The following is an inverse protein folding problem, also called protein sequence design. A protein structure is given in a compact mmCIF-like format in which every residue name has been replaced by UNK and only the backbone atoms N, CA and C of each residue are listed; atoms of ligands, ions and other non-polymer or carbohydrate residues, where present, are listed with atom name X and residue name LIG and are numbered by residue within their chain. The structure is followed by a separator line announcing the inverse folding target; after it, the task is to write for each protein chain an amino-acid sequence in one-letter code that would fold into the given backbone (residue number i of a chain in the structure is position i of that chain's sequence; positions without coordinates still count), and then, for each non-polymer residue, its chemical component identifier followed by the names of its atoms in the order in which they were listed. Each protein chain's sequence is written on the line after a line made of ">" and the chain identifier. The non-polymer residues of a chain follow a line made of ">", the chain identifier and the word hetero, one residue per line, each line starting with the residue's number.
data_IF_215107229277
#
_entry.id   IF_215107229277
#
_cell.length_a   1.000
_cell.length_b   1.000
_cell.length_c   1.000
_cell.angle_alpha   90.00
_cell.angle_beta   90.00
_cell.angle_gamma   90.00
#
_symmetry.space_group_name_H-M   'P 1'
#
loop_
_entity.id
_entity.type
_entity.pdbx_description
1 polymer ?
#
# COMPACT_ATOMS: atom_id res chain seq x y z
N UNK A 1 21.10 2.84 4.26
CA UNK A 1 22.10 1.64 4.02
C UNK A 1 22.54 1.65 2.69
N UNK A 2 23.79 0.71 2.63
CA UNK A 2 24.41 0.62 1.21
C UNK A 2 24.42 -0.70 1.50
N UNK A 3 24.80 -1.72 0.40
CA UNK A 3 25.69 -2.93 0.28
C UNK A 3 25.82 -3.06 -1.32
N UNK A 4 26.54 -4.64 -1.24
CA UNK A 4 27.12 -5.08 -2.66
C UNK A 4 27.18 -6.38 -2.86
N UNK A 5 26.06 -7.13 -3.18
CA UNK A 5 26.19 -8.83 -3.65
C UNK A 5 28.01 -8.99 -4.34
N UNK A 6 27.75 -10.35 -3.83
CA UNK A 6 28.73 -11.54 -4.34
C UNK A 6 28.77 -11.40 -6.08
N UNK A 7 27.27 -12.05 -6.28
CA UNK A 7 26.38 -11.90 -7.65
C UNK A 7 25.25 -11.79 -6.94
N UNK A 8 24.65 -11.44 -8.85
CA UNK A 8 22.78 -11.36 -8.14
C UNK A 8 22.39 -12.74 -9.51
N UNK A 9 21.22 -13.48 -9.03
CA UNK A 9 20.84 -14.15 -9.39
C UNK A 9 19.64 -14.19 -10.28
N UNK A 10 19.01 -14.30 -10.91
CA UNK A 10 17.55 -14.26 -11.90
C UNK A 10 17.13 -15.39 -11.83
N UNK A 11 16.17 -16.14 -11.52
CA UNK A 11 15.71 -17.34 -11.54
C UNK A 11 14.57 -17.15 -12.37
N UNK A 12 14.04 -17.93 -13.19
CA UNK A 12 12.68 -18.51 -14.17
C UNK A 12 12.12 -19.75 -13.62
N UNK A 13 12.37 -20.16 -12.66
CA UNK A 13 11.49 -20.82 -11.77
C UNK A 13 11.77 -21.57 -10.17
N UNK A 14 10.50 -21.96 -10.16
CA UNK A 14 10.99 -22.63 -8.25
C UNK A 14 11.86 -23.45 -8.16
N UNK A 15 12.07 -24.18 -9.33
CA UNK A 15 13.36 -25.27 -9.05
C UNK A 15 15.03 -24.63 -8.93
N UNK A 16 15.07 -23.44 -9.82
CA UNK A 16 16.37 -22.35 -9.89
C UNK A 16 16.43 -21.88 -8.58
N UNK A 17 14.78 -21.29 -8.18
CA UNK A 17 15.69 -20.62 -6.68
C UNK A 17 15.76 -21.74 -5.57
N UNK A 18 15.44 -22.64 -5.60
CA UNK A 18 15.42 -23.83 -4.80
C UNK A 18 16.94 -24.52 -4.69
N UNK A 19 17.40 -24.77 -5.69
CA UNK A 19 19.22 -24.98 -5.89
C UNK A 19 19.37 -23.77 -5.81
N UNK A 20 19.63 -22.60 -6.03
CA UNK A 20 20.39 -21.52 -5.55
C UNK A 20 20.34 -21.48 -4.09
N UNK A 21 19.78 -21.30 -3.16
CA UNK A 21 19.13 -21.46 -2.06
C UNK A 21 19.85 -22.64 -1.27
N UNK A 22 19.57 -24.02 -1.74
CA UNK A 22 20.57 -25.04 -1.19
C UNK A 22 21.86 -24.78 -1.35
N UNK A 23 22.60 -24.26 -2.57
CA UNK A 23 23.90 -24.20 -2.86
C UNK A 23 24.73 -22.82 -2.00
N UNK A 24 23.52 -22.32 -1.81
CA UNK A 24 23.91 -21.08 -1.01
C UNK A 24 24.50 -21.46 0.75
N UNK A 25 23.15 -22.70 1.30
CA UNK A 25 23.03 -22.89 2.12
C UNK A 25 24.12 -23.66 2.71
N UNK A 26 24.59 -24.69 1.62
CA UNK A 26 25.99 -25.63 1.89
C UNK A 26 27.33 -24.52 2.24
N UNK A 27 27.24 -23.47 1.34
CA UNK A 27 28.26 -22.23 1.32
C UNK A 27 28.35 -21.64 2.45
N UNK A 28 26.98 -21.57 3.53
CA UNK A 28 26.84 -20.67 4.42
C UNK A 28 26.58 -19.35 3.65
N UNK A 29 26.36 -18.75 2.44
CA UNK A 29 26.18 -17.79 1.67
C UNK A 29 24.88 -17.29 2.17
N UNK A 30 24.86 -16.05 2.53
CA UNK A 30 23.76 -14.87 2.51
C UNK A 30 23.01 -15.00 1.18
N UNK A 31 21.63 -15.08 1.31
CA UNK A 31 20.91 -14.68 0.17
C UNK A 31 19.91 -13.67 0.53
N UNK A 32 20.11 -12.81 -0.56
CA UNK A 32 18.88 -11.57 0.09
C UNK A 32 17.54 -11.69 -1.35
N UNK A 33 16.51 -11.81 -1.29
CA UNK A 33 15.34 -12.47 -2.15
C UNK A 33 14.89 -11.00 -2.41
N UNK A 34 14.73 -10.37 -3.86
CA UNK A 34 14.25 -9.02 -4.06
C UNK A 34 13.73 -8.99 -5.35
N UNK A 35 12.42 -8.19 -5.36
CA UNK A 35 12.04 -7.83 -6.00
C UNK A 35 12.25 -6.77 -6.81
N UNK A 36 10.74 -5.59 -6.61
CA UNK A 36 11.22 -4.04 -7.29
C UNK A 36 12.04 -3.82 -6.70
N UNK A 37 13.09 -4.03 -5.81
CA UNK A 37 13.69 -3.14 -4.43
C UNK A 37 13.22 -1.96 -3.67
N UNK A 38 11.79 -1.45 -3.61
CA UNK A 38 10.31 -0.21 -3.54
C UNK A 38 10.69 -0.15 -1.81
N UNK A 39 10.73 -1.34 -0.84
CA UNK A 39 10.81 -1.09 0.06
C UNK A 39 11.86 -0.04 1.08
N UNK A 40 11.13 0.59 2.09
CA UNK A 40 11.79 1.62 2.58
C UNK A 40 12.55 1.10 3.93
N UNK A 41 12.37 0.25 4.33
CA UNK A 41 13.28 -0.44 5.52
C UNK A 41 14.84 -1.02 4.95
N UNK A 42 15.37 -1.28 3.63
CA UNK A 42 16.76 -1.79 3.38
C UNK A 42 16.43 -3.48 3.44
N UNK A 43 15.69 -3.82 3.56
CA UNK A 43 15.37 -5.56 3.52
C UNK A 43 15.81 -5.92 2.03
N UNK A 44 15.65 -4.98 1.50
CA UNK A 44 16.17 -5.16 -0.25
C UNK A 44 17.57 -5.27 -0.65
N UNK A 45 18.38 -5.00 0.42
CA UNK A 45 20.27 -4.34 0.25
C UNK A 45 21.06 -5.89 1.04
N UNK A 46 21.69 -6.37 0.03
CA UNK A 46 22.86 -7.19 0.51
C UNK A 46 24.01 -6.31 1.22
N UNK A 47 23.37 -6.25 2.70
CA UNK A 47 24.46 -5.80 3.95
C UNK A 47 25.56 -6.61 3.82
N UNK A 48 25.32 -7.66 3.92
CA UNK A 48 26.27 -8.92 3.96
C UNK A 48 27.03 -8.84 2.72
N UNK A 49 27.05 -8.69 1.82
CA UNK A 49 27.30 -9.52 0.07
C UNK A 49 26.61 -10.76 0.64
N UNK A 50 27.00 -11.60 -0.74
CA UNK A 50 25.98 -13.03 -0.61
C UNK A 50 25.86 -12.87 -2.25
N UNK A 51 24.76 -13.37 -2.20
CA UNK A 51 23.26 -13.60 -3.28
C UNK A 51 22.57 -12.53 -3.42
N UNK A 52 22.44 -11.94 -4.11
CA UNK A 52 21.02 -11.35 -4.52
C UNK A 52 19.90 -11.98 -5.36
N UNK A 53 18.77 -12.63 -5.27
CA UNK A 53 17.95 -13.12 -5.82
C UNK A 53 17.04 -12.32 -6.43
N UNK A 54 16.70 -12.04 -7.66
CA UNK A 54 16.14 -11.08 -8.58
C UNK A 54 15.24 -12.02 -8.99
N UNK A 55 13.85 -11.89 -8.29
CA UNK A 55 12.54 -12.61 -8.64
C UNK A 55 11.68 -11.60 -9.72
N UNK A 56 12.86 -11.06 -10.77
CA UNK A 56 11.79 -10.33 -11.32
C UNK A 56 11.72 -11.15 -13.03
N UNK A 57 12.29 -12.50 -12.98
CA UNK A 57 12.18 -13.25 -14.03
C UNK A 57 10.83 -13.89 -13.61
N UNK A 58 10.69 -14.39 -12.90
CA UNK A 58 9.16 -14.94 -12.07
C UNK A 58 8.18 -14.00 -12.55
N UNK A 59 7.76 -13.55 -13.39
CA UNK A 59 6.57 -12.71 -13.61
C UNK A 59 5.39 -13.18 -14.15
N UNK A 60 4.72 -14.43 -14.15
CA UNK A 60 3.41 -14.88 -14.83
C UNK A 60 2.38 -14.81 -14.05
N UNK A 61 1.16 -14.08 -15.06
CA UNK A 61 -0.32 -14.57 -13.88
C UNK A 61 0.05 -16.20 -14.68
N UNK A 62 0.13 -17.42 -13.48
CA UNK A 62 -0.32 -18.96 -14.01
C UNK A 62 -1.25 -19.09 -14.35
N UNK A 63 -2.61 -18.67 -13.65
CA UNK A 63 -4.05 -18.82 -13.31
C UNK A 63 -4.98 -17.81 -13.30
N UNK A 64 -6.16 -18.14 -14.02
CA UNK A 64 -7.29 -16.87 -13.51
C UNK A 64 -8.47 -17.79 -13.24
N UNK A 65 -8.73 -18.37 -11.76
CA UNK A 65 -10.02 -18.62 -11.91
C UNK A 65 -10.59 -17.50 -11.07
N UNK A 66 -11.76 -16.30 -12.06
CA UNK A 66 -12.59 -15.68 -11.74
C UNK A 66 -13.65 -16.14 -10.93
N UNK A 67 -14.25 -17.62 -11.81
CA UNK A 67 -15.67 -18.07 -10.87
C UNK A 67 -15.23 -18.46 -9.43
N UNK A 68 -14.33 -18.26 -9.07
CA UNK A 68 -13.71 -18.73 -7.48
C UNK A 68 -13.21 -17.58 -6.63
N UNK A 69 -12.58 -16.21 -7.69
CA UNK A 69 -12.46 -14.58 -7.48
C UNK A 69 -10.63 -14.92 -6.87
N UNK A 70 -9.92 -15.76 -7.80
CA UNK A 70 -8.82 -15.83 -7.04
C UNK A 70 -7.87 -16.25 -8.65
N UNK A 71 -6.72 -16.04 -8.59
CA UNK A 71 -5.82 -15.90 -9.59
C UNK A 71 -4.62 -16.63 -8.73
N UNK A 72 -3.39 -17.21 -9.42
CA UNK A 72 -2.23 -17.56 -9.18
C UNK A 72 -1.49 -17.08 -10.07
N UNK A 73 0.05 -16.44 -9.17
CA UNK A 73 0.86 -15.73 -9.77
C UNK A 73 2.05 -16.14 -9.62
N UNK A 74 3.04 -15.99 -9.76
CA UNK A 74 4.95 -15.66 -9.81
C UNK A 74 5.20 -14.54 -9.54
N UNK A 75 5.93 -14.58 -7.97
CA UNK A 75 6.30 -13.34 -7.40
C UNK A 75 6.59 -11.51 -7.70
N UNK A 76 7.62 -12.04 -9.11
CA UNK A 76 7.59 -10.83 -10.20
C UNK A 76 6.52 -10.42 -10.78
N UNK A 77 5.73 -10.67 -10.56
CA UNK A 77 4.29 -9.82 -11.11
C UNK A 77 3.91 -8.70 -10.61
N UNK A 78 4.13 -7.45 -11.30
CA UNK A 78 4.06 -6.04 -10.79
C UNK A 78 2.26 -5.92 -10.20
N UNK A 79 2.32 -5.17 -9.37
CA UNK A 79 0.54 -5.23 -8.99
C UNK A 79 -0.25 -4.92 -10.62
N UNK A 80 0.45 -3.21 -10.88
CA UNK A 80 -0.88 -3.02 -11.58
C UNK A 80 -0.59 -3.66 -13.14
N UNK A 81 0.08 -4.17 -13.62
CA UNK A 81 0.03 -5.42 -13.86
C UNK A 81 -1.01 -6.81 -13.94
N UNK A 82 -0.81 -6.96 -12.47
CA UNK A 82 -1.85 -7.45 -12.23
C UNK A 82 -3.06 -6.95 -12.25
N UNK A 83 -3.54 -5.79 -12.14
CA UNK A 83 -4.77 -5.15 -12.22
C UNK A 83 -4.96 -4.99 -13.60
N UNK A 84 -3.82 -4.23 -14.30
CA UNK A 84 -4.65 -4.11 -15.87
C UNK A 84 -5.26 -5.46 -16.58
N UNK A 85 -4.56 -6.71 -15.79
CA UNK A 85 -5.00 -8.03 -16.80
C UNK A 85 -6.38 -8.17 -16.09
N UNK A 86 -6.82 -8.07 -14.59
CA UNK A 86 -7.93 -8.37 -13.87
C UNK A 86 -9.00 -7.96 -14.38
N UNK A 87 -8.69 -6.33 -15.09
CA UNK A 87 -10.01 -4.89 -15.17
C UNK A 87 -10.95 -5.56 -16.30
N UNK A 88 -10.33 -6.13 -17.45
CA UNK A 88 -11.13 -6.73 -18.50
C UNK A 88 -12.17 -7.38 -18.22
N UNK A 89 -12.32 -8.36 -17.18
CA UNK A 89 -13.23 -9.24 -17.07
C UNK A 89 -13.71 -9.12 -15.43
N UNK A 90 -13.91 -7.44 -15.07
CA UNK A 90 -14.52 -6.80 -14.13
C UNK A 90 -13.86 -6.83 -12.47
N UNK A 91 -12.64 -7.50 -12.42
CA UNK A 91 -11.96 -7.76 -11.58
C UNK A 91 -10.80 -6.93 -10.98
N UNK A 92 -10.63 -7.13 -9.74
CA UNK A 92 -9.60 -6.38 -9.00
C UNK A 92 -8.90 -6.86 -8.21
N UNK A 93 -7.58 -6.69 -7.70
CA UNK A 93 -7.01 -6.96 -6.65
C UNK A 93 -6.72 -5.49 -6.02
N UNK A 94 -7.61 -5.42 -4.57
CA UNK A 94 -7.46 -4.01 -3.74
C UNK A 94 -6.61 -3.75 -3.58
N UNK A 95 -5.60 -3.99 -2.41
CA UNK A 95 -4.23 -3.45 -2.16
C UNK A 95 -3.78 -2.76 -3.06
N UNK A 96 -3.71 -1.29 -2.68
CA UNK A 96 -3.10 0.03 -3.62
C UNK A 96 -1.85 0.51 -3.42
N UNK A 97 -0.58 -0.12 -3.05
CA UNK A 97 0.48 0.69 -2.49
C UNK A 97 0.88 1.78 -4.05
N UNK A 98 1.40 2.83 -2.96
CA UNK A 98 1.99 3.96 -3.60
C UNK A 98 2.79 4.07 -4.47
N UNK A 99 3.22 2.19 -4.53
CA UNK A 99 4.57 2.06 -5.50
C UNK A 99 3.48 0.84 -6.45
N UNK A 100 2.74 0.85 -6.59
CA UNK A 100 1.76 -0.09 -7.57
C UNK A 100 1.96 -0.33 -8.90
N UNK A 101 2.50 0.61 -9.67
CA UNK A 101 3.15 0.80 -11.03
C UNK A 101 4.47 0.45 -10.80
N UNK A 102 5.21 -0.28 -10.09
CA UNK A 102 6.36 -1.19 -9.76
C UNK A 102 6.78 -2.23 -9.05
N UNK A 103 6.27 -1.88 -7.61
CA UNK A 103 6.32 -3.18 -7.01
C UNK A 103 5.59 -4.72 -7.15
N UNK A 104 6.53 -5.53 -6.85
CA UNK A 104 6.13 -6.69 -7.18
C UNK A 104 5.14 -7.30 -6.27
N UNK A 105 4.45 -8.46 -6.54
CA UNK A 105 3.21 -8.70 -5.61
C UNK A 105 4.41 -9.92 -4.87
N UNK A 106 5.75 -10.72 -4.93
CA UNK A 106 6.27 -11.28 -3.75
C UNK A 106 6.31 -10.22 -2.82
N UNK A 107 6.88 -8.76 -3.12
CA UNK A 107 7.41 -7.95 -2.52
C UNK A 107 6.66 -7.34 -1.79
N UNK A 108 5.53 -7.37 -1.85
CA UNK A 108 3.84 -6.73 -1.38
C UNK A 108 3.45 -7.65 -0.11
N UNK A 109 3.93 -9.14 -0.52
CA UNK A 109 3.47 -10.15 0.36
C UNK A 109 4.71 -10.35 1.41
N UNK A 110 5.63 -10.27 1.06
CA UNK A 110 6.77 -10.29 2.08
C UNK A 110 6.86 -8.90 2.88
N UNK A 111 6.60 -8.13 2.36
CA UNK A 111 6.11 -6.51 3.33
C UNK A 111 4.55 -6.83 4.38
N UNK A 112 3.89 -7.52 3.79
CA UNK A 112 2.64 -6.98 4.20
C UNK A 112 1.90 -5.86 3.27
N UNK A 113 2.50 -5.34 2.45
CA UNK A 113 1.96 -4.12 1.78
C UNK A 113 0.78 -3.93 1.93
N UNK A 114 0.47 -2.21 2.26
CA UNK A 114 -0.93 -1.64 2.46
C UNK A 114 -1.13 -0.69 1.60
N UNK A 115 -1.89 0.27 1.11
CA UNK A 115 -2.10 1.79 0.41
C UNK A 115 -3.31 2.29 0.63
N UNK A 116 -3.94 2.67 -0.02
CA UNK A 116 -4.97 4.06 0.56
C UNK A 116 -6.31 3.07 0.77
N UNK A 117 -6.72 2.16 -0.37
CA UNK A 117 -7.32 0.94 0.00
C UNK A 117 -7.43 0.06 1.22
N UNK A 118 -6.72 -0.01 2.06
CA UNK A 118 -6.62 -0.75 3.12
C UNK A 118 -7.59 -0.72 3.83
N UNK A 119 -8.16 0.77 4.36
CA UNK A 119 -9.39 0.99 5.28
C UNK A 119 -10.76 0.08 4.96
N UNK A 120 -10.96 -0.29 3.75
CA UNK A 120 -11.94 -0.53 3.26
C UNK A 120 -12.07 -2.46 3.17
N UNK A 121 -10.65 -2.50 2.91
CA UNK A 121 -10.35 -3.57 1.89
C UNK A 121 -9.09 -4.70 2.97
N UNK A 122 -8.80 -3.62 3.56
CA UNK A 122 -7.26 -4.75 4.12
C UNK A 122 -6.41 -4.75 3.34
N UNK A 123 -5.20 -5.08 3.97
CA UNK A 123 -3.79 -5.45 3.83
C UNK A 123 -3.78 -6.41 3.08
N UNK A 124 -2.30 -6.31 2.79
CA UNK A 124 -2.28 -7.64 1.56
C UNK A 124 -2.54 -9.16 1.68
N UNK A 125 -2.05 -9.43 3.13
CA UNK A 125 -2.90 -10.74 4.10
C UNK A 125 -3.63 -10.85 3.50
N UNK A 126 -4.49 -10.03 3.25
CA UNK A 126 -6.30 -10.37 3.91
C UNK A 126 -6.47 -11.10 2.10
N UNK A 127 -5.79 -11.02 1.59
CA UNK A 127 -6.07 -10.96 0.09
C UNK A 127 -5.00 -12.31 -0.15
N UNK A 128 -4.42 -13.13 0.53
CA UNK A 128 -3.26 -13.82 0.53
C UNK A 128 -3.58 -15.35 0.84
N UNK A 129 -3.79 -16.16 -0.12
CA UNK A 129 -4.73 -17.96 0.38
C UNK A 129 -3.97 -18.72 0.67
N UNK A 130 -2.85 -18.84 -0.83
CA UNK A 130 -1.52 -20.12 -0.11
C UNK A 130 -0.58 -20.25 -1.41
N UNK A 131 0.60 -19.77 -0.36
CA UNK A 131 1.98 -19.68 -1.09
C UNK A 131 2.80 -21.02 -1.26
N UNK A 132 3.46 -21.16 -2.36
CA UNK A 132 4.84 -22.15 -2.60
C UNK A 132 6.30 -21.36 -2.25
N UNK A 133 6.51 -21.97 -1.49
CA UNK A 133 7.94 -20.96 -0.60
C UNK A 133 8.98 -22.05 -0.79
N UNK A 134 10.46 -21.23 -1.19
CA UNK A 134 12.00 -21.99 -0.98
C UNK A 134 12.02 -22.10 1.03
N UNK A 135 12.34 -23.04 1.88
CA UNK A 135 13.06 -22.62 2.90
C UNK A 135 14.65 -22.46 2.87
N UNK A 136 14.97 -21.91 3.59
CA UNK A 136 16.31 -21.87 3.62
C UNK A 136 17.22 -23.09 3.44
N UNK A 137 17.26 -24.16 3.79
CA UNK A 137 17.90 -25.51 3.16
C UNK A 137 17.15 -26.10 1.70
N UNK A 138 16.65 -25.16 0.90
CA UNK A 138 16.18 -25.71 -0.38
C UNK A 138 15.04 -26.13 -0.91
N UNK A 139 13.77 -26.63 0.33
CA UNK A 139 13.08 -27.60 0.40
C UNK A 139 11.83 -26.15 -0.20
N UNK A 140 10.90 -27.12 -1.03
CA UNK A 140 10.09 -26.22 -1.67
C UNK A 140 8.31 -27.23 -0.47
N UNK A 141 8.01 -26.04 0.22
CA UNK A 141 6.75 -26.10 0.44
C UNK A 141 5.73 -25.51 0.03
N UNK A 142 3.94 -25.44 0.34
CA UNK A 142 3.62 -24.89 0.11
C UNK A 142 2.75 -24.56 1.80
N UNK A 143 1.53 -23.72 1.64
CA UNK A 143 0.95 -23.06 2.57
C UNK A 143 -0.54 -23.28 2.46
N UNK A 144 -1.25 -22.86 3.56
CA UNK A 144 -2.64 -22.82 3.40
C UNK A 144 -3.50 -23.54 2.20
N UNK A 145 -4.47 -23.02 1.81
CA UNK A 145 -5.39 -23.60 0.86
C UNK A 145 -5.85 -22.64 0.00
N UNK A 146 -6.13 -22.49 -1.42
CA UNK A 146 -7.21 -21.85 -2.65
C UNK A 146 -8.75 -22.07 -1.83
N UNK A 147 -9.11 -22.36 -0.39
CA UNK A 147 -10.51 -22.00 0.00
C UNK A 147 -10.38 -21.19 0.54
N UNK A 148 -11.73 -20.10 0.50
CA UNK A 148 -12.19 -19.01 0.97
C UNK A 148 -12.33 -19.31 2.95
N UNK A 149 -12.80 -20.55 2.57
CA UNK A 149 -12.97 -21.01 4.30
C UNK A 149 -12.20 -22.40 4.66
N UNK A 150 -11.12 -22.00 5.43
CA UNK A 150 -10.30 -23.73 5.80
C UNK A 150 -10.39 -23.55 7.54
N UNK A 151 -10.44 -24.29 8.17
CA UNK A 151 -10.38 -24.36 9.30
C UNK A 151 -9.40 -25.95 9.68
N UNK A 152 -8.90 -26.40 8.13
CA UNK A 152 -7.53 -27.51 8.52
C UNK A 152 -5.81 -27.06 9.20
N UNK A 153 -5.75 -27.32 9.84
CA UNK A 153 -4.51 -27.26 10.51
C UNK A 153 -3.84 -25.65 10.99
N UNK A 154 -2.60 -25.70 11.15
CA UNK A 154 -2.26 -24.35 10.96
C UNK A 154 -2.31 -23.68 9.70
N UNK A 155 -2.33 -22.22 9.58
CA UNK A 155 -2.05 -21.39 8.61
C UNK A 155 -1.01 -21.22 8.42
N UNK A 156 0.03 -21.83 8.08
CA UNK A 156 1.60 -21.46 7.67
C UNK A 156 1.97 -19.92 7.25
N UNK A 157 0.91 -19.92 5.83
CA UNK A 157 0.62 -18.88 5.39
C UNK A 157 1.41 -17.54 5.86
N UNK A 158 0.12 -17.56 6.99
CA UNK A 158 0.47 -16.28 7.50
C UNK A 158 1.35 -15.84 8.30
N UNK A 159 2.79 -16.72 8.45
CA UNK A 159 3.70 -16.69 8.73
C UNK A 159 4.63 -15.99 8.31
N UNK A 160 5.08 -16.55 6.49
CA UNK A 160 5.48 -15.56 5.39
C UNK A 160 5.21 -14.78 5.56
N UNK A 161 4.05 -14.24 5.44
CA UNK A 161 3.22 -12.90 4.63
C UNK A 161 3.77 -11.86 6.28
N UNK A 162 4.76 -11.00 5.82
CA UNK A 162 5.62 -10.01 6.20
C UNK A 162 6.64 -10.29 6.85
N UNK A 163 6.87 -11.60 6.17
CA UNK A 163 8.57 -12.34 7.02
C UNK A 163 9.73 -11.28 6.45
N UNK A 164 9.02 -10.22 5.36
CA UNK A 164 10.53 -9.75 4.84
C UNK A 164 11.51 -10.65 4.02
N UNK A 165 11.21 -12.04 3.65
CA UNK A 165 12.13 -12.68 2.94
C UNK A 165 12.96 -14.16 3.99
N UNK A 166 13.04 -13.27 5.75
CA UNK A 166 13.99 -13.75 6.48
C UNK A 166 13.68 -15.37 6.60
N UNK A 167 12.53 -15.90 6.06
CA UNK A 167 11.75 -17.17 6.79
C UNK A 167 11.55 -18.10 5.18
N UNK A 168 11.78 -17.55 4.09
CA UNK A 168 11.55 -18.29 3.23
C UNK A 168 11.59 -17.35 1.62
N UNK A 169 11.64 -17.97 0.49
CA UNK A 169 11.33 -16.98 -0.42
C UNK A 169 9.96 -17.69 -1.13
N UNK A 170 9.38 -16.89 -1.46
CA UNK A 170 8.33 -16.41 -2.20
C UNK A 170 8.10 -16.98 -3.31
N UNK A 171 7.57 -17.77 -4.09
CA UNK A 171 7.97 -18.54 -5.75
C UNK A 171 6.61 -18.25 -6.14
N UNK A 172 5.36 -18.97 -5.91
CA UNK A 172 3.95 -18.35 -6.53
C UNK A 172 2.99 -17.86 -5.31
N UNK A 173 1.95 -17.47 -5.43
CA UNK A 173 0.58 -17.10 -4.49
C UNK A 173 -0.42 -17.36 -5.22
N UNK A 174 -1.64 -17.58 -4.28
CA UNK A 174 -2.48 -18.06 -4.93
C UNK A 174 -3.21 -16.38 -3.76
N UNK A 175 -3.52 -15.80 -4.63
CA UNK A 175 -4.45 -14.45 -4.40
C UNK A 175 -6.44 -13.95 -5.20
N UNK A 176 -6.96 -13.77 -3.68
CA UNK A 176 -7.84 -13.46 -3.87
C UNK A 176 -8.38 -12.54 -4.69
N UNK A 177 -9.50 -12.10 -5.25
CA UNK A 177 -9.65 -11.07 -6.51
C UNK A 177 -11.03 -10.49 -6.08
N UNK A 178 -11.39 -9.54 -6.40
CA UNK A 178 -12.97 -8.61 -5.70
C UNK A 178 -13.53 -8.06 -7.31
N UNK A 179 -14.97 -8.33 -7.23
CA UNK A 179 -15.40 -7.32 -8.18
C UNK A 179 -15.02 -6.31 -8.73
N UNK A 180 -14.87 -5.38 -9.54
CA UNK A 180 -15.12 -3.78 -9.72
C UNK A 180 -15.84 -2.77 -8.92
N UNK A 181 -15.97 -1.94 -8.10
CA UNK A 181 -17.47 -1.05 -7.87
C UNK A 181 -18.15 -0.76 -9.13
N UNK A 182 -18.91 -0.77 -9.08
CA UNK A 182 -19.80 0.05 -10.35
C UNK A 182 -19.75 1.53 -9.85
N UNK A 183 -19.77 2.18 -9.09
CA UNK A 183 -19.46 3.80 -8.75
C UNK A 183 -18.45 3.97 -7.87
N UNK A 184 -17.50 5.30 -8.03
CA UNK A 184 -17.14 6.02 -6.93
C UNK A 184 -17.21 7.49 -6.73
N UNK A 185 -17.03 7.57 -5.29
CA UNK A 185 -17.27 9.52 -5.55
C UNK A 185 -16.60 9.81 -4.28
N UNK A 186 -15.59 10.76 -4.34
CA UNK A 186 -14.55 11.31 -3.43
C UNK A 186 -15.55 12.56 -2.96
N UNK A 187 -15.32 12.61 -1.73
CA UNK A 187 -15.54 13.88 -0.54
C UNK A 187 -14.04 14.35 -0.31
N UNK A 188 -14.16 15.90 -0.95
CA UNK A 188 -12.64 16.15 -0.02
C UNK A 188 -13.10 17.70 1.13
N UNK A 189 -12.86 17.37 1.91
CA UNK A 189 -13.11 18.30 3.01
C UNK A 189 -11.81 19.33 4.17
N UNK A 190 -11.78 20.05 3.53
CA UNK A 190 -10.84 21.13 4.08
C UNK A 190 -11.43 21.64 5.93
N UNK A 191 -10.39 21.79 6.30
CA UNK A 191 -10.15 22.15 7.60
C UNK A 191 -9.32 23.45 8.41
N UNK A 192 -9.65 23.88 9.18
CA UNK A 192 -8.48 25.29 9.61
C UNK A 192 -7.47 24.38 10.20
N UNK A 193 -7.29 23.27 11.26
CA UNK A 193 -6.54 22.55 11.36
C UNK A 193 -7.16 21.12 11.39
N UNK A 194 -4.98 20.39 11.94
CA UNK A 194 -5.30 19.01 11.75
C UNK A 194 -6.14 17.72 12.86
N UNK A 195 -6.72 18.96 14.20
CA UNK A 195 -7.25 18.41 14.67
C UNK A 195 -8.35 18.20 14.45
N UNK A 196 -9.38 19.38 13.99
CA UNK A 196 -10.54 19.10 13.58
C UNK A 196 -11.01 18.10 11.99
N UNK A 197 -9.83 17.75 11.29
CA UNK A 197 -9.30 16.94 10.58
C UNK A 197 -9.59 15.67 10.89
N UNK A 198 -8.67 15.32 12.15
CA UNK A 198 -8.73 14.11 12.50
C UNK A 198 -10.38 13.72 13.52
N UNK A 199 -11.52 14.87 13.68
CA UNK A 199 -12.36 14.75 14.43
C UNK A 199 -13.30 13.93 13.79
N UNK A 200 -13.17 14.60 11.85
CA UNK A 200 -14.50 14.61 11.36
C UNK A 200 -14.04 12.94 10.38
N UNK A 201 -12.81 12.24 10.30
CA UNK A 201 -12.56 10.75 10.24
C UNK A 201 -13.16 9.88 11.24
N UNK A 202 -13.07 10.59 12.62
CA UNK A 202 -14.09 9.93 14.09
C UNK A 202 -14.99 9.87 13.62
N UNK A 203 -15.47 10.92 13.32
CA UNK A 203 -17.33 10.77 13.43
C UNK A 203 -17.78 10.16 11.91
N UNK A 204 -17.06 10.31 11.12
CA UNK A 204 -17.20 9.04 9.76
C UNK A 204 -17.88 7.91 9.84
N UNK A 205 -16.36 7.60 10.92
CA UNK A 205 -16.34 5.79 11.10
C UNK A 205 -17.59 5.56 12.48
N UNK A 206 -18.07 6.81 12.91
CA UNK A 206 -18.56 6.72 14.06
C UNK A 206 -20.47 6.73 13.57
N UNK A 207 -20.42 7.03 12.10
CA UNK A 207 -21.74 7.26 11.41
C UNK A 207 -22.37 5.84 10.83
N UNK A 208 -21.27 5.13 10.56
CA UNK A 208 -21.44 3.78 10.25
C UNK A 208 -20.70 3.76 8.40
N UNK A 209 -20.03 4.40 8.14
CA UNK A 209 -19.50 4.86 7.39
C UNK A 209 -17.63 4.11 7.17
N UNK A 210 -17.67 3.09 6.26
CA UNK A 210 -16.13 2.96 6.00
C UNK A 210 -16.13 3.22 4.36
N UNK A 211 -14.77 4.33 4.37
CA UNK A 211 -14.72 4.65 3.20
C UNK A 211 -13.72 3.76 2.37
N UNK A 212 -14.22 3.72 1.17
CA UNK A 212 -12.94 2.72 0.06
C UNK A 212 -11.34 3.54 0.40
N UNK A 213 -11.34 4.65 0.32
CA UNK A 213 -9.82 5.56 1.16
C UNK A 213 -10.45 6.93 1.51
N UNK A 214 -9.41 6.83 2.59
CA UNK A 214 -9.41 8.20 3.74
C UNK A 214 -8.38 8.49 3.69
N UNK A 215 -7.64 9.75 3.23
CA UNK A 215 -6.68 10.04 2.99
C UNK A 215 -5.96 11.30 3.87
N UNK A 216 -5.55 11.76 4.71
CA UNK A 216 -4.71 13.53 5.16
C UNK A 216 -3.73 14.07 3.79
N UNK A 217 -3.69 15.06 3.71
CA UNK A 217 -3.11 16.14 2.88
C UNK A 217 -2.91 17.54 3.86
N UNK A 218 -1.95 17.52 4.36
CA UNK A 218 -1.77 18.48 5.37
C UNK A 218 -1.41 19.93 4.50
N UNK A 219 -2.09 21.54 4.98
CA UNK A 219 -1.28 22.58 4.19
C UNK A 219 0.04 22.74 3.33
N UNK A 220 1.15 22.43 3.90
CA UNK A 220 2.28 22.09 3.60
C UNK A 220 2.61 21.12 2.27
N UNK A 221 1.81 19.60 2.59
CA UNK A 221 1.69 18.69 1.34
C UNK A 221 1.28 19.27 0.46
N UNK A 222 -0.13 19.98 0.32
CA UNK A 222 -0.51 20.77 -0.69
C UNK A 222 -0.01 21.80 -1.09
N UNK A 223 0.99 23.24 -0.42
CA UNK A 223 1.71 23.73 -1.20
C UNK A 223 3.18 22.89 -2.14
N UNK A 224 3.38 22.29 -1.13
CA UNK A 224 3.92 21.29 -2.52
C UNK A 224 3.98 20.70 -3.43
N UNK A 225 2.71 19.83 -3.27
CA UNK A 225 2.04 19.66 -4.76
C UNK A 225 1.34 20.57 -5.52
N UNK A 226 1.39 21.59 -5.00
CA UNK A 226 1.00 22.78 -6.28
C UNK A 226 2.78 23.21 -6.69
N UNK A 227 3.83 22.87 -5.98
CA UNK A 227 5.10 22.98 -6.76
C UNK A 227 5.11 22.15 -7.81
N UNK A 228 4.56 21.20 -8.04
CA UNK A 228 4.54 20.55 -8.91
C UNK A 228 3.61 20.15 -10.17
N UNK A 229 1.91 21.19 -9.65
CA UNK A 229 1.07 21.08 -10.31
C UNK A 229 0.59 22.50 -10.09
N UNK A 230 0.73 23.35 -10.96
CA UNK A 230 -0.03 24.74 -10.19
C UNK A 230 -1.59 24.54 -10.57
N UNK A 231 -2.16 23.75 -11.48
CA UNK A 231 -3.29 23.82 -11.61
C UNK A 231 -4.28 23.13 -10.83
N UNK A 232 -3.45 21.82 -10.01
CA UNK A 232 -4.12 21.06 -8.92
C UNK A 232 -5.08 21.75 -8.12
N UNK A 233 -6.20 21.50 -8.38
CA UNK A 233 -7.60 22.34 -7.65
C UNK A 233 -8.18 21.36 -6.49
N UNK A 234 -7.22 21.42 -4.71
CA UNK A 234 -7.73 21.02 -3.69
C UNK A 234 -7.86 23.02 -3.05
N UNK A 235 -8.78 22.69 -2.24
CA UNK A 235 -9.12 23.16 -1.07
C UNK A 235 -8.23 23.80 -0.41
N UNK A 236 -8.07 24.57 0.06
CA UNK A 236 -6.57 25.51 1.37
C UNK A 236 -7.23 24.84 2.55
N UNK A 237 -5.68 24.60 3.34
CA UNK A 237 -5.66 24.38 4.96
C UNK A 237 -5.35 22.58 4.90
N UNK A 238 -6.23 21.91 5.84
CA UNK A 238 -5.96 20.65 6.19
C UNK A 238 -6.55 19.94 5.43
N UNK A 239 -6.51 18.98 4.58
CA UNK A 239 -7.75 17.88 3.60
C UNK A 239 -7.62 16.88 4.24
N UNK A 240 -8.89 16.32 4.33
CA UNK A 240 -9.01 15.32 4.09
C UNK A 240 -9.92 14.51 2.84
N UNK A 241 -9.35 13.33 2.36
CA UNK A 241 -9.78 12.80 1.01
C UNK A 241 -10.88 11.41 1.22
N UNK A 242 -12.34 11.92 1.47
CA UNK A 242 -12.61 10.33 1.70
C UNK A 242 -13.61 10.31 0.28
N UNK A 243 -13.02 8.77 -0.27
CA UNK A 243 -14.13 8.00 -0.97
C UNK A 243 -14.50 6.76 -0.59
N UNK A 244 -15.71 6.76 -1.40
CA UNK A 244 -16.81 5.65 -1.55
C UNK A 244 -17.15 5.42 -2.69
N UNK A 245 -16.77 3.76 -2.61
CA UNK A 245 -17.47 2.68 -3.98
C UNK A 245 -17.80 1.95 -3.67
N UNK A 246 -18.93 1.51 -4.73
CA UNK A 246 -20.39 0.47 -4.50
C UNK A 246 -20.71 0.52 -5.64
N UNK A 247 -22.51 0.75 -5.64
CA UNK A 247 -23.79 0.90 -6.42
C UNK A 247 -23.87 2.01 -6.46
N UNK A 248 -23.94 3.11 -7.39
CA UNK A 248 -24.52 4.04 -7.78
C UNK A 248 -25.22 5.10 -6.54
N UNK A 249 -26.22 4.15 -5.68
CA UNK A 249 -27.04 4.69 -4.83
C UNK A 249 -26.51 4.96 -3.50
N UNK A 250 -25.60 3.57 -3.12
CA UNK A 250 -24.54 3.12 -1.79
C UNK A 250 -23.40 4.35 -1.74
N UNK A 251 -22.80 4.23 -2.99
CA UNK A 251 -22.30 5.89 -3.23
C UNK A 251 -22.64 7.15 -2.68
N UNK A 252 -23.90 7.60 -3.63
CA UNK A 252 -24.54 8.61 -2.82
C UNK A 252 -25.08 8.71 -1.67
N UNK A 253 -25.57 8.17 -1.29
CA UNK A 253 -26.26 7.99 0.56
C UNK A 253 -24.60 8.19 0.90
N UNK A 254 -23.73 7.25 0.89
CA UNK A 254 -22.66 7.56 1.95
C UNK A 254 -21.80 8.80 1.33
N UNK A 255 -21.43 9.29 0.27
CA UNK A 255 -21.23 10.62 0.32
C UNK A 255 -21.88 11.79 0.89
N UNK A 256 -22.89 11.82 0.89
CA UNK A 256 -24.14 12.35 1.22
C UNK A 256 -23.79 12.43 3.44
N UNK A 257 -24.16 11.28 3.55
CA UNK A 257 -23.36 11.64 4.70
C UNK A 257 -22.14 11.43 5.16
N UNK A 258 -21.18 11.74 4.96
CA UNK A 258 -20.10 12.40 5.10
C UNK A 258 -19.97 13.28 5.03
N UNK A 259 -20.99 14.32 4.30
CA UNK A 259 -21.06 15.50 3.43
C UNK A 259 -21.64 16.50 5.05
N UNK A 260 -22.88 15.44 5.30
CA UNK A 260 -23.47 16.08 6.74
C UNK A 260 -22.47 15.74 7.82
N UNK A 261 -21.39 14.69 7.80
CA UNK A 261 -20.85 14.62 9.19
C UNK A 261 -20.11 15.76 9.11
N UNK A 262 -19.05 16.25 7.98
CA UNK A 262 -18.05 16.76 8.13
C UNK A 262 -18.17 18.63 8.15
N UNK A 263 -19.72 18.73 7.16
CA UNK A 263 -20.09 20.49 7.40
C UNK A 263 -20.28 21.12 8.42
N UNK A 264 -20.39 20.68 9.59
CA UNK A 264 -20.47 21.41 10.63
C UNK A 264 -18.98 21.90 11.94
N UNK A 265 -17.87 21.65 10.77
CA UNK A 265 -16.50 21.40 11.58
C UNK A 265 -15.55 21.62 10.32
N UNK A 266 -16.00 21.78 8.81
CA UNK A 266 -15.25 21.78 7.73
C UNK A 266 -15.40 23.23 7.50
N UNK A 267 -14.26 23.66 7.00
CA UNK A 267 -14.18 24.99 6.26
C UNK A 267 -15.03 25.00 4.83
N UNK A 268 -14.73 24.17 3.94
CA UNK A 268 -15.56 23.69 3.11
C UNK A 268 -14.99 22.18 2.65
N UNK A 269 -16.18 21.85 2.34
CA UNK A 269 -16.54 20.54 1.57
C UNK A 269 -17.04 20.43 -0.25
N UNK A 270 -16.60 19.56 -0.91
CA UNK A 270 -16.60 19.56 -1.85
C UNK A 270 -16.54 17.99 -2.32
N UNK A 271 -17.77 17.69 -3.32
CA UNK A 271 -17.91 16.04 -3.85
C UNK A 271 -17.35 16.42 -5.27
N UNK A 272 -16.68 15.58 -5.81
CA UNK A 272 -16.22 14.78 -7.10
C UNK A 272 -17.06 13.91 -7.27
N UNK A 273 -17.50 13.60 -8.48
CA UNK A 273 -18.13 11.86 -9.03
C UNK A 273 -17.39 12.30 -10.38
N UNK A 274 -16.98 12.93 -11.25
CA UNK A 274 -15.97 12.33 -12.49
C UNK A 274 -14.90 11.64 -12.38
N UNK A 275 -14.41 10.96 -13.31
CA UNK A 275 -13.33 9.61 -12.81
C UNK A 275 -12.12 10.46 -13.64
N UNK A 276 -12.77 11.35 -14.36
CA UNK A 276 -11.14 12.38 -14.30
C UNK A 276 -10.42 13.37 -13.54
N UNK A 277 -11.37 14.17 -12.56
CA UNK A 277 -11.55 14.72 -11.68
C UNK A 277 -10.87 14.07 -10.72
N UNK A 278 -11.62 13.30 -9.84
CA UNK A 278 -10.92 11.72 -8.94
C UNK A 278 -9.24 11.51 -9.13
N UNK A 279 -9.59 11.08 -10.60
CA UNK A 279 -7.71 10.52 -10.94
C UNK A 279 -7.06 11.15 -10.91
N UNK A 280 -7.11 12.57 -11.01
CA UNK A 280 -5.93 14.32 -11.03
C UNK A 280 -5.51 14.18 -9.81
N UNK A 281 -6.76 13.90 -8.91
CA UNK A 281 -6.60 14.37 -7.15
C UNK A 281 -6.08 12.89 -6.52
N UNK A 282 -6.29 11.91 -6.98
CA UNK A 282 -5.57 10.35 -6.75
C UNK A 282 -3.70 10.57 -6.72
N UNK A 283 -3.51 10.86 -7.98
CA UNK A 283 -2.24 11.35 -8.70
C UNK A 283 -1.53 12.03 -7.95
N UNK A 284 -2.32 13.20 -8.41
CA UNK A 284 -1.88 13.93 -7.22
C UNK A 284 -1.06 13.52 -5.68
N UNK A 285 -2.15 13.04 -4.68
CA UNK A 285 -1.71 12.58 -3.73
C UNK A 285 -0.58 11.00 -3.64
N UNK A 286 -0.32 10.27 -4.51
CA UNK A 286 0.53 9.35 -5.22
C UNK A 286 1.70 9.97 -5.34
N UNK A 287 2.25 11.46 -5.60
CA UNK A 287 3.28 12.20 -6.34
C UNK A 287 3.56 12.39 -4.82
N UNK A 288 3.22 12.44 -3.71
CA UNK A 288 3.67 13.24 -2.25
C UNK A 288 4.90 13.01 -1.92
N UNK A 289 5.10 11.57 -2.21
CA UNK A 289 6.16 10.71 -1.47
C UNK A 289 7.46 11.60 -2.30
N UNK A 290 7.57 11.21 -3.68
CA UNK A 290 8.19 12.28 -4.61
C UNK A 290 8.52 13.66 -4.85
N UNK A 291 6.86 14.07 -4.41
CA UNK A 291 7.39 15.91 -4.34
C UNK A 291 8.27 16.36 -3.25
N UNK A 292 8.22 15.73 -2.48
CA UNK A 292 8.99 16.30 -1.01
C UNK A 292 10.20 16.61 -1.40
N UNK A 293 10.86 15.75 -2.63
CA UNK A 293 12.31 16.34 -2.88
C UNK A 293 12.27 17.48 -3.52
N UNK A 294 11.40 17.88 -4.09
CA UNK A 294 11.50 19.94 -4.95
C UNK A 294 11.55 20.50 -3.82
N UNK A 295 11.29 20.27 -2.37
CA UNK A 295 11.69 21.11 -1.11
C UNK A 295 13.26 21.48 -1.43
N UNK A 296 13.86 20.68 -1.60
CA UNK A 296 15.23 21.20 -1.76
C UNK A 296 16.09 20.18 -3.10
N UNK A 297 16.77 21.48 -4.52
CA UNK A 297 16.62 20.62 -5.08
C UNK A 297 18.14 20.25 -5.63
N UNK A 298 18.81 20.55 -4.33
CA UNK A 298 20.29 19.76 -4.22
C UNK A 298 19.93 18.24 -3.85
N UNK A 299 18.54 17.66 -3.69
CA UNK A 299 18.94 16.50 -2.42
C UNK A 299 17.79 15.65 -3.90
N UNK A 300 18.11 14.40 -4.04
CA UNK A 300 17.29 13.49 -4.85
C UNK A 300 16.12 13.29 -3.46
N UNK A 301 16.58 13.16 -2.37
CA UNK A 301 15.17 12.84 -1.43
C UNK A 301 15.65 13.58 -0.31
N UNK A 302 14.51 14.33 0.13
CA UNK A 302 14.89 15.26 1.71
C UNK A 302 13.49 13.68 2.77
N UNK A 303 14.08 12.47 3.09
CA UNK A 303 13.47 11.75 4.35
C UNK A 303 14.32 11.72 5.19
N UNK A 304 13.41 12.16 6.51
CA UNK A 304 13.21 11.41 7.97
C UNK A 304 12.13 11.32 8.05
N UNK A 305 11.35 11.09 7.08
CA UNK A 305 10.37 10.15 7.64
C UNK A 305 10.15 8.97 8.28
N UNK A 306 8.79 9.40 8.88
CA UNK A 306 8.85 8.06 9.85
C UNK A 306 7.05 7.76 9.04
N UNK A 307 7.10 6.49 9.59
CA UNK A 307 5.58 5.81 9.09
C UNK A 307 5.22 4.81 10.45
N UNK A 308 4.12 5.63 11.03
CA UNK A 308 3.29 5.41 12.36
C UNK A 308 2.36 4.63 12.05
N UNK A 309 2.03 3.98 12.85
CA UNK A 309 0.41 3.46 13.29
C UNK A 309 -0.03 3.73 14.69
N UNK A 310 -1.21 4.53 14.71
CA UNK A 310 -1.88 4.45 16.16
C UNK A 310 -3.39 3.70 15.73
N UNK A 311 -3.62 3.34 17.22
CA UNK A 311 -5.59 3.16 16.76
C UNK A 311 -6.32 4.57 16.29
N UNK A 312 -7.19 4.62 15.54
CA UNK A 312 -7.88 6.06 15.06
C UNK A 312 -8.26 6.91 15.93
N UNK A 313 -8.69 6.47 17.35
CA UNK A 313 -9.06 7.30 18.05
C UNK A 313 -8.16 8.37 18.58
N UNK A 314 -7.03 7.96 18.77
CA UNK A 314 -5.77 8.74 18.84
C UNK A 314 -5.06 9.37 17.84
N UNK A 315 -5.56 9.47 16.54
CA UNK A 315 -4.88 10.36 15.68
C UNK A 315 -4.45 11.87 15.60
N UNK A 316 -5.97 12.26 16.36
CA UNK A 316 -5.98 13.83 16.70
C UNK A 316 -5.00 13.88 17.24
N UNK A 317 -4.32 13.13 18.72
CA UNK A 317 -3.56 13.00 19.23
C UNK A 317 -2.35 12.97 18.64
N UNK A 318 -2.34 12.29 17.66
CA UNK A 318 -0.74 12.08 17.42
C UNK A 318 -0.47 13.74 16.32
N UNK A 319 -1.41 14.17 15.50
CA UNK A 319 -0.98 15.14 14.53
C UNK A 319 -0.85 16.18 15.46
N UNK A 320 -1.72 16.31 16.44
CA UNK A 320 -1.31 17.74 17.83
C UNK A 320 -0.01 17.02 18.34
N UNK A 321 0.58 16.26 18.80
CA UNK A 321 1.57 16.31 19.53
C UNK A 321 2.95 16.19 18.15
N UNK A 322 2.67 16.04 16.91
CA UNK A 322 3.66 16.19 16.09
C UNK A 322 3.94 17.46 15.58
N UNK A 323 2.54 18.45 15.66
CA UNK A 323 2.60 19.90 15.79
C UNK A 323 3.60 20.59 16.68
N UNK A 324 2.95 20.16 17.88
CA UNK A 324 3.79 20.58 19.01
C UNK A 324 6.09 20.01 19.06
N UNK A 325 5.91 19.06 18.38
CA UNK A 325 7.22 18.77 18.00
C UNK A 325 7.84 19.67 17.38
N UNK A 326 6.92 19.62 16.29
CA UNK A 326 7.80 20.48 15.24
C UNK A 326 8.01 21.58 15.32
N UNK A 327 6.82 22.44 16.18
CA UNK A 327 6.95 23.98 16.91
C UNK A 327 8.00 24.06 18.12
N UNK A 328 8.52 23.13 18.65
CA UNK A 328 9.33 23.12 19.60
C UNK A 328 10.64 23.24 19.02
N UNK A 329 10.74 22.73 17.54
CA UNK A 329 12.18 22.08 17.37
C UNK A 329 12.61 22.49 15.98
N UNK A 330 11.36 23.98 15.98
CA UNK A 330 11.68 24.68 14.65
C UNK A 330 12.02 23.76 13.57
N UNK A 331 11.45 22.22 13.21
CA UNK A 331 11.64 21.56 12.65
C UNK A 331 10.14 21.41 11.41
N UNK A 332 10.26 21.99 10.00
CA UNK A 332 8.83 21.56 9.36
C UNK A 332 8.38 20.17 9.06
N UNK A 333 7.67 19.42 9.61
CA UNK A 333 6.95 18.29 9.41
C UNK A 333 5.61 18.47 8.50
N UNK A 334 5.49 17.67 7.81
CA UNK A 334 4.72 17.16 6.43
C UNK A 334 3.65 15.89 6.92
N UNK A 335 2.45 16.27 6.92
CA UNK A 335 1.40 15.15 7.45
C UNK A 335 0.61 14.58 6.73
N UNK A 336 0.98 13.23 6.14
CA UNK A 336 0.02 12.95 5.11
C UNK A 336 0.44 11.19 5.11
N UNK A 337 -1.26 10.55 4.74
CA UNK A 337 -0.96 9.46 4.88
C UNK A 337 -2.40 8.47 5.46
N UNK A 338 -2.45 7.51 5.55
CA UNK A 338 -3.85 6.92 5.42
C UNK A 338 -4.51 6.36 6.52
N UNK A 339 -4.69 8.06 7.04
CA UNK A 339 -5.56 8.40 8.44
C UNK A 339 -6.94 7.67 8.51
N UNK A 340 -7.57 6.86 7.36
CA UNK A 340 -8.51 5.82 7.78
C UNK A 340 -8.65 4.37 8.57
N UNK A 341 -7.12 4.12 8.72
CA UNK A 341 -6.65 2.57 8.86
C UNK A 341 -5.62 3.59 9.97
N UNK A 342 -5.50 4.49 10.82
CA UNK A 342 -4.74 4.78 11.70
C UNK A 342 -3.44 4.93 11.17
N UNK A 343 -2.62 5.13 10.27
CA UNK A 343 -1.38 5.39 9.76
C UNK A 343 -1.55 6.53 9.39
N UNK A 344 -0.50 7.27 9.50
CA UNK A 344 0.49 8.55 9.50
C UNK A 344 1.60 8.81 8.93
#
# INVERSE_FOLDING_TARGET
>A
VKGMPDCVVRPLSTEEVSKVVALAAEGVVPVTARGAGTGLAGGAVAVQGGIVLDMSGMNRILEMDLANLQVVVEPGVIQARLNEALKPNGFFFPPDPGSASFCTIGGLIANNGSGMRCVKYGTTKSYVLDLEVVLADGKVIRTGSRMLKSAASYDLTRLFIGSEGTLGIITKAGIRVMPLPKARRLVIASFADAEAAGQAVARTFASGIVPSACEILDRTTIAVLRRCDPNLVLPGGDVILFEVDGTELSTEESAQEIVSVCSPIAAEVVTASGEEEMEEIWEARRLVGAAVSRLDPTKSRIYVGEDVGVPIKKIPALIREIGEISERFSLPAMKYGHIGDGNL
#
